data_IF_777987238630
#
_entry.id   IF_777987238630
#
_cell.length_a   1.000
_cell.length_b   1.000
_cell.length_c   1.000
_cell.angle_alpha   90.00
_cell.angle_beta   90.00
_cell.angle_gamma   90.00
#
_symmetry.space_group_name_H-M   'P 1'
#
loop_
_entity.id
_entity.type
_entity.pdbx_description
1 polymer ?
#
# COMPACT_ATOMS: atom_id res chain seq x y z
N UNK A 1 -36.78 -15.51 17.55
CA UNK A 1 -35.83 -15.61 16.20
C UNK A 1 -35.98 -16.42 15.19
N UNK A 2 -36.38 -16.60 14.39
CA UNK A 2 -36.21 -17.67 13.04
C UNK A 2 -34.92 -18.38 12.63
N UNK A 3 -35.04 -19.34 12.35
CA UNK A 3 -33.54 -19.88 12.26
C UNK A 3 -33.03 -19.00 10.71
N UNK A 4 -33.83 -18.92 9.73
CA UNK A 4 -33.90 -17.75 8.68
C UNK A 4 -33.20 -16.72 8.95
N UNK A 5 -34.05 -16.12 9.85
CA UNK A 5 -33.06 -14.19 10.42
C UNK A 5 -31.53 -14.36 10.75
N UNK A 6 -31.47 -15.91 12.04
CA UNK A 6 -30.32 -16.25 12.25
C UNK A 6 -28.76 -16.33 10.97
N UNK A 7 -29.48 -17.20 10.20
CA UNK A 7 -28.46 -17.18 9.02
C UNK A 7 -28.04 -16.28 8.24
N UNK A 8 -29.26 -15.01 8.10
CA UNK A 8 -28.99 -13.93 7.16
C UNK A 8 -27.96 -12.49 8.06
N UNK A 9 -28.50 -12.60 9.26
CA UNK A 9 -27.23 -12.06 10.08
C UNK A 9 -25.99 -12.57 10.27
N UNK A 10 -25.97 -13.50 10.54
CA UNK A 10 -24.52 -14.28 10.27
C UNK A 10 -23.67 -13.79 8.89
N UNK A 11 -24.83 -14.11 8.08
CA UNK A 11 -23.67 -13.63 7.22
C UNK A 11 -23.59 -12.44 6.05
N UNK A 12 -24.51 -11.47 7.46
CA UNK A 12 -23.96 -10.04 7.00
C UNK A 12 -22.84 -9.60 7.82
N UNK A 13 -22.77 -10.21 8.97
CA UNK A 13 -21.99 -10.04 9.81
C UNK A 13 -20.40 -10.49 9.31
N UNK A 14 -20.70 -11.67 8.54
CA UNK A 14 -19.07 -11.88 7.79
C UNK A 14 -18.71 -11.43 6.89
N UNK A 15 -19.86 -10.62 5.83
CA UNK A 15 -19.47 -9.16 4.77
C UNK A 15 -18.80 -8.44 6.19
N UNK A 16 -19.39 -7.68 7.12
CA UNK A 16 -18.60 -6.83 8.10
C UNK A 16 -17.22 -6.59 8.42
N UNK A 17 -17.01 -8.31 9.21
CA UNK A 17 -15.60 -8.90 9.52
C UNK A 17 -14.80 -8.79 8.76
N UNK A 18 -15.24 -9.43 7.18
CA UNK A 18 -14.29 -9.10 5.76
C UNK A 18 -14.07 -7.57 5.71
N UNK A 19 -14.64 -7.40 5.72
CA UNK A 19 -14.54 -5.62 5.08
C UNK A 19 -13.49 -5.10 5.96
N UNK A 20 -13.44 -5.33 7.45
CA UNK A 20 -12.70 -4.64 8.44
C UNK A 20 -11.68 -5.58 8.31
N UNK A 21 -11.29 -6.69 8.43
CA UNK A 21 -9.83 -7.13 7.51
C UNK A 21 -9.20 -7.09 6.43
N UNK A 22 -9.88 -6.25 5.23
CA UNK A 22 -9.41 -6.02 3.92
C UNK A 22 -8.79 -4.28 4.60
N UNK A 23 -9.97 -3.98 5.12
CA UNK A 23 -9.20 -2.21 6.12
C UNK A 23 -8.08 -2.52 5.84
N UNK A 24 -7.73 -3.25 8.09
CA UNK A 24 -6.64 -3.40 8.08
C UNK A 24 -5.21 -3.91 7.76
N UNK A 25 -5.14 -5.06 6.64
CA UNK A 25 -4.45 -5.24 5.58
C UNK A 25 -4.23 -4.41 4.39
N UNK A 26 -5.14 -3.33 3.99
CA UNK A 26 -4.57 -2.12 3.14
C UNK A 26 -3.95 -0.94 4.04
N UNK A 27 -4.25 -0.94 5.31
CA UNK A 27 -4.00 0.00 6.01
C UNK A 27 -2.19 -0.46 6.62
N UNK A 28 -2.29 -1.41 7.06
CA UNK A 28 -0.92 -2.16 7.20
C UNK A 28 0.52 -2.05 5.98
N UNK A 29 -0.40 -2.48 4.66
CA UNK A 29 0.57 -2.40 3.81
C UNK A 29 0.79 -0.76 2.97
N UNK A 30 0.11 0.01 3.54
CA UNK A 30 0.59 1.56 3.39
C UNK A 30 1.44 1.95 4.48
N UNK A 31 1.29 1.70 5.45
CA UNK A 31 2.26 1.87 6.43
C UNK A 31 3.78 1.07 6.07
N UNK A 32 3.79 0.36 5.89
CA UNK A 32 5.11 -0.53 5.62
C UNK A 32 5.60 0.03 4.27
N UNK A 33 4.59 0.46 3.28
CA UNK A 33 5.10 1.47 1.85
C UNK A 33 5.80 2.94 2.71
N UNK A 34 5.49 3.01 3.63
CA UNK A 34 5.88 4.63 3.97
C UNK A 34 7.18 4.25 4.39
N UNK A 35 8.02 5.79 4.13
CA UNK A 35 9.04 6.11 4.40
C UNK A 35 9.56 7.84 5.63
N UNK A 36 9.81 7.62 6.38
CA UNK A 36 10.06 6.56 7.14
C UNK A 36 9.36 5.21 7.46
N UNK A 37 9.33 3.91 7.83
CA UNK A 37 8.54 3.25 8.08
C UNK A 37 7.74 3.69 9.45
N UNK A 38 6.81 3.63 10.04
CA UNK A 38 5.71 4.17 11.04
C UNK A 38 5.86 2.79 11.95
N UNK A 39 5.89 1.37 10.97
CA UNK A 39 5.28 0.14 11.84
C UNK A 39 6.42 0.15 13.08
N UNK A 40 6.09 -0.16 14.21
CA UNK A 40 7.15 -0.70 15.26
C UNK A 40 7.58 -2.03 15.20
N UNK A 41 8.93 -2.48 15.82
CA UNK A 41 10.05 -2.93 15.35
C UNK A 41 10.34 -3.46 13.63
N UNK A 42 10.03 -2.81 13.30
CA UNK A 42 11.22 -2.68 11.69
C UNK A 42 12.23 -1.68 11.59
N UNK A 43 13.02 -2.94 12.05
CA UNK A 43 14.25 -1.71 11.84
C UNK A 43 14.96 -1.40 10.80
N UNK A 44 14.21 -2.52 9.79
CA UNK A 44 15.63 -2.64 8.52
C UNK A 44 14.57 -3.04 7.42
N UNK A 45 14.90 -2.65 6.23
CA UNK A 45 14.05 -3.14 5.08
C UNK A 45 13.95 -4.56 4.43
N UNK A 46 15.30 -5.12 5.18
CA UNK A 46 14.88 -7.16 4.86
C UNK A 46 13.97 -7.01 6.12
N UNK A 47 13.56 -6.99 6.69
CA UNK A 47 12.50 -7.03 7.82
C UNK A 47 11.39 -6.73 6.91
N UNK A 48 10.93 -5.62 6.85
CA UNK A 48 9.90 -5.01 5.85
C UNK A 48 9.95 -5.48 4.76
N UNK A 49 10.24 -5.87 4.16
CA UNK A 49 9.68 -6.88 2.46
C UNK A 49 8.93 -8.05 2.92
N UNK A 50 10.10 -8.80 3.99
CA UNK A 50 8.75 -9.85 4.65
C UNK A 50 7.65 -10.18 5.24
N UNK A 51 7.25 -8.47 5.70
CA UNK A 51 6.02 -8.39 6.45
C UNK A 51 5.31 -8.08 5.68
N UNK A 52 5.57 -7.00 4.72
CA UNK A 52 4.96 -6.93 3.14
C UNK A 52 4.52 -8.15 2.57
N UNK A 53 5.43 -9.03 1.99
CA UNK A 53 5.19 -9.82 1.50
C UNK A 53 4.48 -11.13 2.49
N UNK A 54 4.11 -11.00 3.90
CA UNK A 54 2.97 -11.90 4.34
C UNK A 54 1.87 -11.20 4.36
N UNK A 55 1.41 -10.44 3.74
CA UNK A 55 0.13 -9.45 3.21
C UNK A 55 -0.54 -10.13 2.04
N UNK A 56 0.45 -10.73 0.68
CA UNK A 56 0.53 -11.52 -0.36
C UNK A 56 -0.26 -12.70 -0.01
N UNK A 57 -0.87 -12.78 -1.25
CA UNK A 57 -0.77 -14.73 -2.00
C UNK A 57 0.24 -14.69 -2.94
N UNK A 58 0.46 -16.86 -2.55
CA UNK A 58 2.27 -16.60 -3.29
C UNK A 58 1.72 -16.48 -4.84
N UNK A 59 1.06 -16.39 -5.57
CA UNK A 59 0.78 -16.45 -7.29
C UNK A 59 -0.01 -14.83 -7.19
N UNK A 60 0.09 -13.86 -6.35
CA UNK A 60 0.16 -12.21 -6.02
C UNK A 60 0.77 -11.67 -7.30
N UNK A 61 0.08 -10.32 -7.39
CA UNK A 61 0.75 -9.62 -8.55
C UNK A 61 0.50 -8.03 -8.28
N UNK A 62 1.77 -7.75 -8.60
CA UNK A 62 1.81 -6.35 -7.99
C UNK A 62 2.19 -5.31 -9.20
N UNK A 63 1.13 -4.48 -9.65
CA UNK A 63 1.43 -3.52 -11.11
C UNK A 63 1.11 -2.28 -10.63
N UNK A 64 2.10 -1.52 -11.32
CA UNK A 64 2.13 0.04 -11.75
C UNK A 64 1.66 -0.04 -13.05
N UNK A 65 0.30 0.75 -13.20
CA UNK A 65 -0.10 1.03 -14.58
C UNK A 65 -0.10 2.60 -15.58
N UNK A 66 0.11 3.03 -16.36
CA UNK A 66 -0.60 4.30 -16.79
C UNK A 66 1.12 5.26 -17.22
N UNK A 67 1.69 6.25 -18.18
CA UNK A 67 2.46 6.09 -18.57
C UNK A 67 3.70 6.46 -17.75
N UNK A 68 3.54 7.31 -16.28
CA UNK A 68 4.21 7.42 -15.84
C UNK A 68 4.97 6.19 -14.59
N UNK A 69 4.17 5.02 -14.37
CA UNK A 69 4.32 4.17 -13.56
C UNK A 69 4.88 3.04 -14.70
N UNK A 70 4.46 2.94 -15.54
CA UNK A 70 5.04 1.50 -16.91
C UNK A 70 6.13 1.65 -16.98
N UNK A 71 7.35 2.75 -17.25
CA UNK A 71 8.26 2.88 -16.71
C UNK A 71 9.42 2.52 -15.39
N UNK A 72 8.61 2.83 -14.45
CA UNK A 72 9.53 3.02 -13.41
C UNK A 72 8.61 1.97 -12.45
N UNK A 73 8.13 1.60 -12.91
CA UNK A 73 6.89 0.34 -11.69
C UNK A 73 6.99 -1.20 -12.13
N UNK A 74 6.33 -1.04 -13.45
CA UNK A 74 5.83 -2.74 -14.16
C UNK A 74 5.09 -3.48 -13.35
N UNK A 75 5.35 -4.56 -13.82
CA UNK A 75 4.54 -5.60 -13.23
C UNK A 75 5.44 -7.17 -12.76
N UNK A 76 5.06 -7.28 -11.65
CA UNK A 76 5.66 -8.48 -10.84
C UNK A 76 4.87 -9.30 -10.31
N UNK A 77 5.20 -10.69 -10.49
CA UNK A 77 4.13 -11.69 -10.49
C UNK A 77 4.89 -12.70 -9.34
N UNK A 78 3.85 -13.62 -8.14
CA UNK A 78 4.57 -13.79 -7.42
C UNK A 78 5.32 -13.47 -6.58
N UNK A 79 5.14 -14.04 -5.17
CA UNK A 79 6.36 -13.45 -4.27
C UNK A 79 7.06 -13.42 -4.73
N UNK A 80 8.28 -14.20 -5.18
CA UNK A 80 9.75 -13.24 -5.04
C UNK A 80 10.11 -12.45 -6.33
N UNK A 81 9.16 -12.70 -7.19
CA UNK A 81 9.45 -10.93 -8.22
C UNK A 81 9.00 -9.87 -7.11
N UNK A 82 7.46 -10.20 -6.57
CA UNK A 82 7.06 -8.82 -5.67
C UNK A 82 8.78 -8.57 -4.50
N UNK A 83 8.97 -9.74 -4.10
CA UNK A 83 10.14 -9.63 -3.29
C UNK A 83 11.33 -8.82 -4.15
N UNK A 84 11.98 -8.96 -5.19
CA UNK A 84 12.63 -7.98 -6.12
C UNK A 84 12.25 -6.86 -6.29
N UNK A 85 11.04 -6.57 -6.68
CA UNK A 85 10.00 -5.27 -6.87
C UNK A 85 10.80 -4.51 -5.54
N UNK A 86 10.29 -4.54 -4.46
CA UNK A 86 10.67 -4.05 -3.19
C UNK A 86 12.01 -4.03 -3.01
N UNK A 87 12.69 -4.86 -3.12
CA UNK A 87 14.23 -4.80 -2.53
C UNK A 87 14.86 -3.55 -3.68
N UNK A 88 14.34 -3.67 -5.13
CA UNK A 88 14.98 -2.00 -5.31
C UNK A 88 14.76 -0.70 -5.27
N UNK A 89 13.50 -0.63 -4.38
CA UNK A 89 13.12 0.57 -3.89
C UNK A 89 13.80 0.70 -2.02
N UNK A 90 13.80 -0.17 -1.40
CA UNK A 90 14.26 0.04 -0.26
C UNK A 90 16.11 -0.63 -0.11
N UNK A 91 16.04 -1.97 -0.67
CA UNK A 91 17.45 -2.84 -0.36
C UNK A 91 18.51 -1.85 -0.97
N UNK A 92 18.47 -1.00 -1.97
CA UNK A 92 19.48 -0.37 -2.76
C UNK A 92 18.88 0.82 -2.27
N UNK A 93 20.58 1.58 -1.93
CA UNK A 93 20.26 2.76 -1.10
C UNK A 93 20.65 3.45 -2.97
N UNK A 94 19.84 4.74 -2.46
CA UNK A 94 19.49 5.91 -4.35
C UNK A 94 20.13 6.86 -3.79
N UNK A 95 20.20 7.66 -4.99
CA UNK A 95 21.16 8.98 -5.00
C UNK A 95 20.31 10.01 -5.80
N UNK A 96 19.50 10.98 -5.58
CA UNK A 96 19.31 11.01 -4.16
C UNK A 96 18.22 9.90 -3.33
N UNK A 97 18.31 9.86 -1.73
CA UNK A 97 17.82 9.25 -1.42
C UNK A 97 16.54 9.57 -1.23
N UNK A 98 15.47 8.85 -0.63
CA UNK A 98 14.10 8.90 -0.77
C UNK A 98 13.84 9.22 0.95
N UNK A 99 13.83 10.40 1.19
CA UNK A 99 13.76 10.76 3.01
C UNK A 99 11.95 10.65 3.15
N UNK A 100 10.91 10.87 2.64
CA UNK A 100 10.00 11.08 2.92
C UNK A 100 9.16 10.47 1.59
N UNK A 101 8.13 9.41 1.86
CA UNK A 101 6.79 8.73 0.97
C UNK A 101 5.65 8.78 2.24
N UNK A 102 4.96 8.94 2.02
CA UNK A 102 3.49 8.94 3.23
C UNK A 102 2.18 8.63 2.53
N UNK A 103 1.29 7.33 2.62
CA UNK A 103 0.36 7.19 1.43
C UNK A 103 -1.03 7.72 2.32
N UNK A 104 -1.38 8.56 1.63
CA UNK A 104 -3.00 9.26 2.63
C UNK A 104 -3.95 8.71 1.45
N UNK A 105 -4.96 7.39 2.20
CA UNK A 105 -5.65 6.64 1.46
C UNK A 105 -6.69 7.74 1.65
N UNK A 106 -7.83 7.56 0.58
CA UNK A 106 -9.36 8.28 0.67
C UNK A 106 -9.98 7.77 -0.16
N UNK A 107 -11.92 7.84 -0.08
CA UNK A 107 -12.89 7.51 -1.31
C UNK A 107 -12.76 6.22 -1.06
N UNK A 108 -12.96 5.06 0.08
CA UNK A 108 -12.81 3.58 -0.02
C UNK A 108 -13.84 3.40 -0.79
N UNK A 109 -13.81 2.22 -1.75
CA UNK A 109 -14.73 1.17 -1.60
C UNK A 109 -14.43 -0.34 -1.33
N UNK A 110 -15.33 -0.85 -1.04
CA UNK A 110 -14.69 -2.42 -1.09
C UNK A 110 -15.80 -3.23 -0.95
N UNK A 111 -15.79 -4.46 -2.01
CA UNK A 111 -17.15 -5.02 -2.19
C UNK A 111 -16.03 -6.53 -1.76
N UNK A 112 -17.12 -7.24 -1.28
CA UNK A 112 -17.07 -8.56 -0.57
C UNK A 112 -17.54 -10.07 -1.24
N UNK A 113 -17.22 -10.88 -1.88
CA UNK A 113 -18.00 -11.94 -2.31
C UNK A 113 -17.69 -13.05 -2.19
N UNK A 114 -18.20 -13.85 -1.28
CA UNK A 114 -17.98 -15.07 -0.74
C UNK A 114 -15.82 -14.90 -0.37
N UNK A 115 -15.14 -15.62 -0.57
CA UNK A 115 -13.69 -15.67 -0.16
C UNK A 115 -13.10 -14.95 -1.37
N UNK A 116 -13.31 -13.81 -2.52
CA UNK A 116 -12.62 -13.09 -2.85
C UNK A 116 -13.51 -11.49 -2.68
N UNK A 117 -12.75 -10.53 -2.90
CA UNK A 117 -12.98 -9.26 -2.54
C UNK A 117 -12.32 -8.38 -3.62
N UNK A 118 -12.66 -7.16 -4.27
CA UNK A 118 -12.40 -6.27 -4.33
C UNK A 118 -12.34 -4.64 -3.36
N UNK A 119 -11.31 -3.77 -3.57
CA UNK A 119 -11.18 -2.81 -3.03
C UNK A 119 -10.70 -1.52 -3.95
N UNK A 120 -10.86 -0.71 -3.70
CA UNK A 120 -10.97 0.80 -4.62
C UNK A 120 -10.23 1.53 -3.31
N UNK A 121 -9.17 2.71 -3.77
CA UNK A 121 -9.15 4.33 -3.19
C UNK A 121 -8.60 5.04 -3.78
N UNK A 122 -8.96 6.43 -3.57
CA UNK A 122 -7.46 7.22 -4.28
C UNK A 122 -6.29 7.82 -3.23
N UNK A 123 -5.49 7.71 -3.56
CA UNK A 123 -4.61 7.91 -2.54
C UNK A 123 -3.75 8.70 -2.77
N UNK A 124 -2.99 9.73 -1.83
CA UNK A 124 -2.02 11.01 -2.34
C UNK A 124 -1.04 11.05 -1.66
N UNK A 125 0.36 11.19 -1.94
CA UNK A 125 1.55 10.57 -1.77
C UNK A 125 2.83 12.17 -2.00
N UNK A 126 2.98 12.60 -0.90
CA UNK A 126 4.48 13.34 -1.19
C UNK A 126 5.59 13.01 -0.49
N UNK A 127 6.12 13.07 -2.14
CA UNK A 127 7.60 12.89 -1.92
C UNK A 127 8.59 13.71 -1.15
N UNK A 128 9.35 13.29 -0.87
CA UNK A 128 10.97 14.30 -0.41
C UNK A 128 12.29 13.68 -0.96
N UNK A 129 12.74 14.30 -1.41
CA UNK A 129 14.35 13.63 -1.55
C UNK A 129 15.53 14.58 -1.26
N UNK A 130 16.58 13.54 -0.92
CA UNK A 130 17.84 14.57 0.14
C UNK A 130 18.69 15.32 -0.48
N UNK A 131 18.26 15.96 -1.75
CA UNK A 131 18.38 16.86 -2.98
C UNK A 131 17.56 18.22 -2.45
N UNK A 132 16.33 18.03 -2.07
CA UNK A 132 15.49 19.06 -1.95
C UNK A 132 14.42 18.75 -2.58
N UNK A 133 14.45 17.73 -3.77
CA UNK A 133 13.12 17.75 -4.67
C UNK A 133 12.11 16.95 -3.87
N UNK A 134 10.84 17.67 -4.52
CA UNK A 134 9.72 16.99 -3.76
C UNK A 134 8.60 17.02 -4.98
N UNK A 135 7.86 16.09 -4.67
CA UNK A 135 6.98 15.66 -5.35
C UNK A 135 5.73 15.19 -4.78
N UNK A 136 4.25 16.12 -5.06
CA UNK A 136 2.77 15.13 -4.85
C UNK A 136 2.98 14.25 -5.91
N UNK A 137 2.10 12.99 -5.49
CA UNK A 137 2.01 11.79 -6.47
C UNK A 137 0.11 11.61 -5.88
N UNK A 138 -0.76 11.37 -7.27
CA UNK A 138 -1.83 10.35 -6.99
C UNK A 138 -2.26 9.86 -7.40
N UNK A 139 -2.94 8.37 -6.59
CA UNK A 139 -2.89 7.21 -7.98
C UNK A 139 -4.46 6.95 -7.38
N UNK A 140 -5.15 5.92 -8.25
CA UNK A 140 -6.32 5.02 -8.23
C UNK A 140 -5.33 3.63 -7.83
N UNK A 141 -6.03 3.43 -6.88
CA UNK A 141 -5.88 1.53 -6.16
C UNK A 141 -6.68 0.69 -6.46
N UNK A 142 -6.79 -0.03 -7.57
CA UNK A 142 -7.54 -1.33 -8.03
C UNK A 142 -7.24 -2.41 -7.35
N UNK A 143 -7.55 -2.71 -5.74
CA UNK A 143 -6.41 -4.47 -5.54
C UNK A 143 -7.68 -5.39 -5.22
N UNK A 144 -7.22 -6.14 -5.36
CA UNK A 144 -8.02 -7.73 -5.27
C UNK A 144 -7.62 -8.62 -4.18
N UNK A 145 -8.18 -8.98 -3.42
CA UNK A 145 -7.79 -9.59 -2.29
C UNK A 145 -8.61 -11.12 -2.60
N UNK A 146 -8.16 -12.54 -1.73
CA UNK A 146 -8.55 -13.74 -1.44
C UNK A 146 -8.39 -14.35 -0.16
N UNK A 147 -9.10 -14.99 0.62
CA UNK A 147 -9.17 -15.50 1.69
C UNK A 147 -8.89 -16.94 1.77
N UNK A 148 -7.56 -16.99 2.47
CA UNK A 148 -6.86 -18.23 1.53
C UNK A 148 -6.95 -18.80 3.43
N UNK A 149 -6.89 -20.03 3.77
CA UNK A 149 -6.85 -20.34 5.17
C UNK A 149 -7.58 -19.75 6.34
N UNK A 150 -8.56 -19.27 6.06
CA UNK A 150 -9.35 -18.46 7.12
C UNK A 150 -9.19 -16.83 6.87
N UNK A 151 -7.90 -16.65 6.26
CA UNK A 151 -6.68 -15.17 6.24
C UNK A 151 -7.38 -14.47 5.14
N UNK A 152 -7.48 -13.28 4.92
CA UNK A 152 -7.94 -12.31 4.05
C UNK A 152 -5.86 -11.82 3.58
N UNK A 153 -5.79 -12.01 2.44
CA UNK A 153 -4.36 -11.77 1.38
C UNK A 153 -4.62 -10.89 0.45
N UNK A 154 -3.61 -9.82 0.02
CA UNK A 154 -4.02 -9.36 -1.28
C UNK A 154 -3.28 -10.13 -2.44
N UNK A 155 -4.53 -10.51 -3.35
CA UNK A 155 -3.96 -11.61 -4.25
C UNK A 155 -4.08 -10.42 -5.34
N UNK A 156 -4.04 -8.89 -5.40
CA UNK A 156 -3.23 -8.00 -6.48
C UNK A 156 -3.44 -6.68 -6.08
N UNK A 157 -2.15 -5.88 -6.22
CA UNK A 157 -2.41 -4.21 -5.70
C UNK A 157 -1.60 -4.04 -7.99
N UNK A 158 -2.69 -3.03 -7.56
CA UNK A 158 -2.73 -2.17 -9.32
C UNK A 158 -3.13 -0.75 -8.79
N UNK A 159 -2.04 -0.07 -9.14
CA UNK A 159 -1.86 1.31 -8.89
C UNK A 159 -1.86 1.82 -10.03
N UNK A 160 -2.79 3.18 -10.42
CA UNK A 160 -2.95 3.73 -11.69
C UNK A 160 -2.68 4.97 -11.17
N UNK A 161 -1.80 5.46 -12.14
CA UNK A 161 -1.25 7.08 -12.28
C UNK A 161 -2.19 7.99 -12.49
N UNK A 162 -2.97 9.25 -11.54
CA UNK A 162 -3.51 10.18 -11.72
C UNK A 162 -2.22 11.60 -12.21
N UNK A 163 -1.84 11.79 -11.57
CA UNK A 163 -1.07 12.81 -11.50
C UNK A 163 0.34 12.73 -10.82
N UNK A 164 1.55 12.81 -11.26
CA UNK A 164 2.20 13.43 -10.47
C UNK A 164 3.30 15.16 -10.66
N UNK A 165 2.88 15.82 -9.69
CA UNK A 165 2.86 17.39 -9.72
C UNK A 165 5.06 17.31 -8.77
N UNK A 166 5.38 18.32 -9.27
CA UNK A 166 6.73 19.04 -8.61
C UNK A 166 6.12 20.12 -7.92
N UNK A 167 6.85 19.61 -6.34
CA UNK A 167 6.24 20.56 -5.27
C UNK A 167 7.33 22.09 -5.86
N UNK A 168 7.30 22.97 -5.00
CA UNK A 168 8.12 24.55 -5.11
C UNK A 168 9.70 23.84 -4.40
N UNK A 169 10.44 24.43 -4.49
CA UNK A 169 11.92 23.63 -4.03
C UNK A 169 11.96 24.31 -2.22
N UNK A 170 10.76 25.11 -2.09
CA UNK A 170 10.75 25.44 -0.27
C UNK A 170 9.80 24.82 0.26
N UNK A 171 9.34 23.71 -0.32
CA UNK A 171 8.10 22.98 0.69
C UNK A 171 9.00 21.87 1.40
N UNK A 172 10.08 21.80 1.21
CA UNK A 172 11.13 20.71 2.18
C UNK A 172 11.36 21.86 3.16
N UNK A 173 11.17 23.33 3.09
CA UNK A 173 11.79 24.02 4.11
C UNK A 173 10.88 24.34 5.13
N UNK A 174 9.39 23.95 4.80
CA UNK A 174 8.24 23.84 5.86
C UNK A 174 8.07 23.25 6.55
N UNK A 175 8.76 22.11 6.85
CA UNK A 175 8.37 20.90 7.77
C UNK A 175 9.81 21.46 8.48
N UNK A 176 9.10 21.30 9.90
CA UNK A 176 8.99 21.77 11.10
C UNK A 176 10.31 20.76 11.19
N UNK A 177 11.68 21.20 11.76
CA UNK A 177 12.74 20.39 12.53
C UNK A 177 12.06 19.15 13.48
N UNK A 178 10.52 19.36 14.29
CA UNK A 178 10.26 18.63 15.02
C UNK A 178 9.50 17.41 14.63
N UNK A 179 9.09 17.52 12.91
CA UNK A 179 8.55 16.37 12.02
C UNK A 179 9.39 15.21 12.61
N UNK A 180 7.90 13.96 12.85
CA UNK A 180 8.05 12.94 13.32
C UNK A 180 9.39 11.83 11.83
N UNK A 181 8.69 12.34 10.85
CA UNK A 181 8.63 11.67 9.60
C UNK A 181 9.79 12.42 9.27
N UNK A 182 11.04 13.05 9.67
CA UNK A 182 11.99 13.32 8.89
C UNK A 182 13.23 13.39 10.01
N UNK A 183 13.00 12.43 11.19
CA UNK A 183 13.98 12.17 12.22
C UNK A 183 14.74 10.79 11.59
N UNK A 184 15.86 10.84 11.76
CA UNK A 184 16.84 10.24 11.43
C UNK A 184 16.23 8.84 12.39
#
# INVERSE_FOLDING_TARGET
>A
MTDTTIAQLTARLEVLESEADIRRIQARYMFLCDTPCPEFGVDDDARRIELVLDLYTEDAVWEGVGEYYDGQFGRAEGKDAIRAHFNRFWGEKTDPALLLNAHYLTSEQIHVDGDTAEGQWIHMQPWLFSDGRSLLRSSRLNNAFRKVEGRWLISRTRTENVFVAPLPNHFAEAFPSSSVLLKP
#
